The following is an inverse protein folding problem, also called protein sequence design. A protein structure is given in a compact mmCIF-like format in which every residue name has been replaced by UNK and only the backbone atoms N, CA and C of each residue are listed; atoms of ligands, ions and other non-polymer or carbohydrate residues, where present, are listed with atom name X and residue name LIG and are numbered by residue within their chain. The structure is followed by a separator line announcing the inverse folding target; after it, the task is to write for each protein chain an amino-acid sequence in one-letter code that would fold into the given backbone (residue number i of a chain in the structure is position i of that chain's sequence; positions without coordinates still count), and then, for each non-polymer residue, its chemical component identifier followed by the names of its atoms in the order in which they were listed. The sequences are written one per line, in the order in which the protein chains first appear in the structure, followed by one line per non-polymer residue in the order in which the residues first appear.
data_IF_096383186100
#
_entry.id   IF_096383186100
#
_cell.length_a   1.000
_cell.length_b   1.000
_cell.length_c   1.000
_cell.angle_alpha   90.00
_cell.angle_beta   90.00
_cell.angle_gamma   90.00
#
_symmetry.space_group_name_H-M   'P 1'
#
loop_
_entity.id
_entity.type
_entity.pdbx_description
1 polymer ?
#
# COMPACT_ATOMS: atom_id res chain seq x y z
N UNK A 1 -5.78 -41.50 1.22
CA UNK A 1 -5.66 -40.54 0.54
C UNK A 1 -4.22 -39.77 0.20
N UNK A 2 -4.09 -39.47 -1.15
CA UNK A 2 -2.85 -39.04 -1.83
C UNK A 2 -2.81 -37.63 -1.26
N UNK A 3 -1.96 -37.02 -0.98
CA UNK A 3 -1.72 -35.55 -0.56
C UNK A 3 -1.81 -34.53 -1.54
N UNK A 4 -2.39 -34.63 -3.06
CA UNK A 4 -2.68 -34.00 -4.02
C UNK A 4 -4.77 -34.02 -4.30
N UNK A 5 -5.07 -35.42 -3.49
CA UNK A 5 -6.66 -35.30 -3.28
C UNK A 5 -7.05 -34.36 -1.92
N UNK A 6 -6.06 -34.54 -0.87
CA UNK A 6 -5.99 -33.68 0.36
C UNK A 6 -5.84 -31.64 -0.18
N UNK A 7 -4.93 -31.61 -1.05
CA UNK A 7 -5.15 -30.42 -1.45
C UNK A 7 -6.50 -30.08 -2.28
N UNK A 8 -6.72 -30.46 -3.13
CA UNK A 8 -7.89 -30.25 -3.91
C UNK A 8 -9.13 -30.24 -2.90
N UNK A 9 -9.24 -30.68 -1.94
CA UNK A 9 -10.19 -30.39 -1.31
C UNK A 9 -10.17 -29.41 -0.40
N UNK A 10 -9.35 -29.39 -0.17
CA UNK A 10 -8.89 -27.96 0.86
C UNK A 10 -8.90 -26.68 0.01
N UNK A 11 -8.62 -26.83 -1.30
CA UNK A 11 -8.96 -25.80 -2.42
C UNK A 11 -10.00 -25.26 -2.45
N UNK A 12 -11.21 -26.80 -2.43
CA UNK A 12 -12.54 -26.82 -3.05
C UNK A 12 -13.24 -25.69 -1.39
N UNK A 13 -13.07 -26.13 -0.09
CA UNK A 13 -13.23 -25.94 1.11
C UNK A 13 -12.82 -24.24 0.79
N UNK A 14 -11.81 -24.05 0.32
CA UNK A 14 -11.49 -22.74 0.49
C UNK A 14 -12.63 -21.25 -0.23
N UNK A 15 -12.39 -21.81 -1.20
CA UNK A 15 -13.51 -21.83 -2.23
C UNK A 15 -14.82 -21.19 -2.13
N UNK A 16 -15.32 -22.11 -1.13
CA UNK A 16 -16.98 -22.00 -0.84
C UNK A 16 -16.93 -21.14 0.51
N UNK A 17 -15.51 -21.07 1.13
CA UNK A 17 -15.47 -19.74 2.23
C UNK A 17 -15.20 -20.61 3.89
N UNK A 18 -14.93 -21.89 3.45
CA UNK A 18 -15.19 -22.77 4.87
C UNK A 18 -13.82 -22.86 5.42
N UNK A 19 -13.14 -22.22 5.61
CA UNK A 19 -11.63 -22.15 6.16
C UNK A 19 -11.60 -22.96 7.09
N UNK A 20 -12.12 -22.39 8.29
CA UNK A 20 -12.32 -23.26 9.31
C UNK A 20 -12.18 -25.12 9.42
N UNK A 21 -13.32 -25.11 8.74
CA UNK A 21 -13.42 -26.25 8.15
C UNK A 21 -12.18 -26.99 7.49
N UNK A 22 -11.53 -26.50 6.39
CA UNK A 22 -10.07 -27.01 6.12
C UNK A 22 -8.88 -27.02 7.42
N UNK A 23 -8.87 -25.82 8.42
CA UNK A 23 -8.12 -26.46 8.89
C UNK A 23 -8.35 -27.34 9.90
N UNK A 24 -9.76 -27.89 10.40
CA UNK A 24 -10.19 -28.60 11.25
C UNK A 24 -9.73 -30.01 11.10
N UNK A 25 -10.03 -30.59 9.55
CA UNK A 25 -10.21 -31.79 8.58
C UNK A 25 -8.76 -31.67 8.13
N UNK A 26 -7.36 -30.81 7.52
CA UNK A 26 -6.17 -30.83 7.41
C UNK A 26 -5.35 -29.93 8.10
N UNK A 27 -5.02 -30.10 9.33
CA UNK A 27 -4.67 -28.92 9.86
C UNK A 27 -3.27 -28.27 9.36
N UNK A 28 -2.53 -29.67 9.74
CA UNK A 28 -0.85 -28.88 9.04
C UNK A 28 -0.67 -28.86 7.22
N UNK A 29 -1.63 -29.49 6.57
CA UNK A 29 -2.14 -29.34 5.00
C UNK A 29 -1.67 -27.58 4.54
N UNK A 30 -3.02 -27.58 5.02
CA UNK A 30 -3.86 -25.74 5.43
C UNK A 30 -2.84 -24.87 5.93
N UNK A 31 -2.09 -24.94 6.81
CA UNK A 31 -1.38 -24.55 8.07
C UNK A 31 -0.29 -24.14 6.49
N UNK A 32 0.68 -25.16 6.11
CA UNK A 32 1.53 -25.12 5.28
C UNK A 32 1.24 -24.01 4.18
N UNK A 33 0.11 -24.43 3.21
CA UNK A 33 -0.26 -24.06 1.75
C UNK A 33 -1.10 -23.01 1.95
N UNK A 34 -1.65 -22.34 3.08
CA UNK A 34 -2.72 -21.23 3.32
C UNK A 34 -2.62 -20.15 2.35
N UNK A 35 -0.96 -19.28 2.43
CA UNK A 35 -1.03 -18.27 1.47
C UNK A 35 -1.35 -18.73 -0.31
N UNK A 36 -0.78 -19.81 -0.41
CA UNK A 36 -0.86 -19.97 -1.93
C UNK A 36 -1.81 -20.31 -2.16
N UNK A 37 -3.20 -21.28 -1.76
CA UNK A 37 -4.41 -21.63 -1.71
C UNK A 37 -5.15 -20.45 -1.73
N UNK A 38 -5.15 -19.91 -0.23
CA UNK A 38 -6.02 -18.49 -0.52
C UNK A 38 -6.00 -17.44 -1.91
N UNK A 39 -4.09 -17.22 -2.41
CA UNK A 39 -4.00 -16.36 -3.71
C UNK A 39 -4.31 -17.01 -4.47
N UNK A 40 -4.56 -18.30 -4.67
CA UNK A 40 -5.14 -19.06 -5.87
C UNK A 40 -6.66 -19.06 -6.09
N UNK A 41 -7.32 -19.31 -5.07
CA UNK A 41 -8.95 -18.93 -4.79
C UNK A 41 -9.11 -18.00 -4.65
N UNK A 42 -8.52 -16.66 -4.90
CA UNK A 42 -8.63 -15.04 -5.07
C UNK A 42 -8.63 -15.00 -6.33
N UNK A 43 -7.80 -15.62 -7.03
CA UNK A 43 -7.25 -15.02 -8.63
C UNK A 43 -8.15 -15.50 -9.19
N UNK A 44 -8.84 -17.43 -8.89
CA UNK A 44 -9.96 -17.93 -9.54
C UNK A 44 -11.89 -16.96 -9.61
N UNK A 45 -11.77 -16.74 -8.65
CA UNK A 45 -12.78 -16.20 -7.72
C UNK A 45 -13.08 -14.70 -8.51
N UNK A 46 -11.62 -13.75 -8.79
CA UNK A 46 -11.93 -12.51 -8.76
C UNK A 46 -11.12 -12.00 -10.15
N UNK A 47 -10.89 -12.72 -11.40
CA UNK A 47 -10.51 -12.42 -12.39
C UNK A 47 -11.26 -11.36 -12.95
N UNK A 48 -10.96 -10.20 -12.75
CA UNK A 48 -11.55 -8.58 -12.82
C UNK A 48 -11.67 -8.63 -14.69
N UNK A 49 -12.74 -8.84 -15.43
CA UNK A 49 -12.84 -8.32 -16.69
C UNK A 49 -12.47 -7.31 -17.32
N UNK A 50 -12.21 -6.20 -15.97
CA UNK A 50 -11.69 -4.63 -15.87
C UNK A 50 -9.86 -4.80 -15.77
N UNK A 51 -9.06 -4.19 -16.35
CA UNK A 51 -7.98 -3.97 -15.72
C UNK A 51 -7.86 -3.14 -14.55
N UNK A 52 -7.45 -3.67 -13.41
CA UNK A 52 -7.35 -2.82 -12.11
C UNK A 52 -6.59 -1.72 -12.13
N UNK A 53 -7.80 -0.20 -11.87
CA UNK A 53 -7.38 1.21 -12.41
C UNK A 53 -7.22 1.54 -10.59
N UNK A 54 -7.23 0.48 -9.64
CA UNK A 54 -6.45 0.98 -8.40
C UNK A 54 -5.45 1.63 -8.44
N UNK A 55 -5.07 3.37 -7.52
CA UNK A 55 -3.96 4.11 -8.15
C UNK A 55 -3.07 3.42 -7.25
N UNK A 56 -1.67 3.36 -8.04
CA UNK A 56 -0.72 3.46 -7.51
C UNK A 56 0.02 4.76 -7.50
N UNK A 57 0.63 4.20 -5.99
CA UNK A 57 0.63 6.05 -5.94
C UNK A 57 2.05 5.95 -5.45
N UNK A 58 3.09 7.45 -5.90
CA UNK A 58 4.34 7.99 -5.48
C UNK A 58 3.98 9.28 -4.62
N UNK A 59 3.82 8.98 -3.29
CA UNK A 59 4.17 10.19 -2.68
C UNK A 59 5.67 10.51 -2.09
N UNK A 60 6.33 11.90 -3.12
CA UNK A 60 7.61 12.48 -2.92
C UNK A 60 7.38 13.98 -2.35
N UNK A 61 8.60 14.43 -1.50
CA UNK A 61 8.61 15.10 -0.93
C UNK A 61 9.45 15.60 0.05
N UNK A 62 10.48 16.70 1.15
CA UNK A 62 11.28 16.53 1.78
C UNK A 62 10.98 15.68 2.66
N UNK A 63 11.79 15.19 3.94
CA UNK A 63 11.75 14.47 5.15
C UNK A 63 10.88 15.29 6.05
N UNK A 64 10.15 14.28 6.77
CA UNK A 64 9.23 15.33 7.98
C UNK A 64 8.11 15.73 7.32
N UNK A 65 7.80 15.51 6.10
CA UNK A 65 6.51 16.40 5.78
C UNK A 65 5.23 15.17 6.18
N UNK A 66 5.12 14.26 6.37
CA UNK A 66 3.99 13.66 7.21
C UNK A 66 3.47 12.29 5.80
N UNK A 67 4.87 12.05 5.26
CA UNK A 67 4.27 11.17 4.17
C UNK A 67 3.90 9.74 4.68
N UNK A 68 4.83 9.27 5.43
CA UNK A 68 4.32 7.89 5.86
C UNK A 68 3.43 7.97 7.15
N UNK A 69 2.96 8.70 7.61
CA UNK A 69 1.60 9.07 8.28
C UNK A 69 0.24 9.33 7.94
N UNK A 70 0.65 9.78 6.53
CA UNK A 70 -0.77 9.91 5.65
C UNK A 70 -0.46 8.57 5.09
N UNK A 71 0.36 7.65 4.88
CA UNK A 71 0.02 6.42 4.40
C UNK A 71 -0.81 5.27 5.55
N UNK A 72 -0.30 5.45 6.81
CA UNK A 72 -0.79 5.19 7.75
C UNK A 72 -2.24 5.17 8.14
N UNK A 73 -2.32 6.32 8.33
CA UNK A 73 -3.79 6.86 8.78
C UNK A 73 -5.08 6.20 6.90
N UNK A 74 -4.22 6.21 5.45
CA UNK A 74 -5.06 6.28 4.56
C UNK A 74 -5.30 5.03 4.17
N UNK A 75 -4.05 3.78 4.75
CA UNK A 75 -4.01 2.69 4.10
C UNK A 75 -3.55 2.29 5.45
N UNK A 76 -4.67 1.67 6.50
CA UNK A 76 -4.26 0.78 7.25
C UNK A 76 -3.99 -0.75 7.73
N UNK A 77 -4.76 -0.90 6.05
CA UNK A 77 -4.06 -2.55 5.83
C UNK A 77 -3.23 -2.65 4.73
N UNK A 78 -2.00 -1.38 4.68
CA UNK A 78 -0.78 -2.09 4.14
C UNK A 78 -0.17 -2.27 4.59
N UNK A 79 0.47 -3.68 3.69
CA UNK A 79 1.71 -4.56 3.94
C UNK A 79 2.43 -3.37 3.95
N UNK A 80 3.38 -3.38 4.82
CA UNK A 80 4.80 -2.51 4.44
C UNK A 80 5.67 -3.47 4.68
N UNK A 81 6.31 -3.54 3.13
CA UNK A 81 7.28 -4.59 2.50
C UNK A 81 8.71 -4.43 3.22
N UNK A 82 9.58 -5.02 3.45
CA UNK A 82 10.86 -4.68 4.01
C UNK A 82 11.51 -4.37 2.69
N UNK A 83 12.51 -3.59 3.19
CA UNK A 83 13.64 -3.08 1.86
C UNK A 83 14.82 -3.30 1.99
N UNK A 84 14.87 -4.07 3.19
CA UNK A 84 16.33 -4.44 3.87
C UNK A 84 16.87 -5.56 2.41
N UNK A 85 18.36 -5.18 2.37
CA UNK A 85 19.06 -5.90 1.44
C UNK A 85 18.94 -7.52 1.07
N UNK A 86 18.65 -8.11 2.24
CA UNK A 86 18.81 -9.39 2.22
C UNK A 86 17.28 -9.70 2.24
N UNK A 87 16.54 -9.46 1.86
CA UNK A 87 14.70 -9.27 2.62
C UNK A 87 13.81 -8.73 1.47
N UNK A 88 14.69 -7.67 0.14
CA UNK A 88 13.81 -7.23 -1.21
C UNK A 88 13.03 -8.33 -2.03
N UNK A 89 13.83 -9.29 -1.74
CA UNK A 89 13.22 -10.09 -2.67
C UNK A 89 11.91 -10.86 -2.45
N UNK A 90 11.76 -11.34 -0.76
CA UNK A 90 10.68 -11.65 -0.05
C UNK A 90 9.55 -11.17 0.22
N UNK A 91 8.50 -11.99 0.85
CA UNK A 91 7.42 -11.60 1.35
C UNK A 91 7.30 -11.21 2.42
N UNK A 92 7.56 -11.87 3.10
CA UNK A 92 7.52 -12.66 4.36
C UNK A 92 6.44 -11.09 5.54
N UNK A 93 5.53 -12.13 6.06
CA UNK A 93 4.96 -11.68 6.56
C UNK A 93 3.15 -10.88 5.96
N UNK A 94 3.52 -11.33 4.62
CA UNK A 94 1.94 -10.68 4.02
C UNK A 94 1.16 -11.52 4.07
N UNK A 95 -0.32 -11.32 4.43
CA UNK A 95 -1.61 -12.14 4.80
C UNK A 95 -2.63 -11.03 3.40
N UNK A 96 -2.58 -11.93 2.32
CA UNK A 96 -3.51 -11.76 0.91
C UNK A 96 -4.96 -11.72 1.82
N UNK A 97 -5.49 -12.23 3.02
CA UNK A 97 -6.95 -11.60 3.99
C UNK A 97 -7.17 -10.66 4.47
N UNK A 98 -5.86 -10.27 4.84
CA UNK A 98 -6.15 -9.16 5.33
C UNK A 98 -5.56 -7.63 4.88
N UNK A 99 -4.89 -7.54 4.35
CA UNK A 99 -3.37 -6.50 3.53
C UNK A 99 -4.21 -6.41 2.11
N UNK A 100 -4.67 -5.19 1.84
CA UNK A 100 -4.76 -5.13 0.59
C UNK A 100 -4.44 -3.91 -0.36
N UNK A 101 -3.16 -3.54 0.08
CA UNK A 101 -2.19 -2.69 -0.43
C UNK A 101 -0.34 -3.17 -0.09
N UNK A 102 0.10 -2.96 -1.02
CA UNK A 102 1.64 -2.72 -0.59
C UNK A 102 2.04 -1.34 -0.16
N UNK A 103 2.87 -1.21 0.27
CA UNK A 103 3.76 -0.31 1.24
C UNK A 103 5.33 -0.06 1.07
N UNK A 104 5.86 1.02 -0.04
CA UNK A 104 7.00 0.42 0.00
C UNK A 104 7.79 1.84 0.32
N UNK A 105 8.03 2.02 1.96
CA UNK A 105 8.76 3.24 2.33
C UNK A 105 9.90 4.19 2.47
N UNK A 106 10.10 5.16 1.78
CA UNK A 106 11.10 6.08 2.24
C UNK A 106 12.18 5.23 0.64
N UNK A 107 11.73 5.59 -0.52
CA UNK A 107 12.14 4.77 -1.36
C UNK A 107 13.34 5.76 -2.19
N UNK A 108 14.30 6.00 -1.46
CA UNK A 108 15.96 6.50 -2.10
C UNK A 108 16.74 5.94 -2.87
N UNK A 109 17.86 6.61 -3.33
CA UNK A 109 18.98 6.09 -4.91
C UNK A 109 19.24 4.44 -4.77
N UNK A 110 19.62 4.04 -3.31
CA UNK A 110 20.05 3.22 -3.01
C UNK A 110 18.87 2.05 -3.08
N UNK A 111 17.81 1.67 -2.21
CA UNK A 111 16.78 0.94 -2.46
C UNK A 111 16.05 1.08 -3.40
N UNK A 112 16.05 2.06 -4.39
CA UNK A 112 15.42 1.82 -5.79
C UNK A 112 16.25 0.92 -6.74
N UNK A 113 17.65 0.85 -6.05
CA UNK A 113 18.60 0.47 -7.19
C UNK A 113 18.64 -1.02 -6.60
N UNK A 114 18.41 -1.13 -4.84
CA UNK A 114 18.10 -2.77 -4.87
C UNK A 114 17.07 -3.48 -5.19
N UNK A 115 16.12 -2.90 -5.33
CA UNK A 115 14.41 -3.53 -5.98
C UNK A 115 15.19 -3.71 -7.57
N UNK A 116 15.45 -3.00 -7.81
CA UNK A 116 15.78 -2.77 -9.69
C UNK A 116 14.60 -2.32 -9.89
N UNK A 117 14.69 -1.78 -11.50
CA UNK A 117 13.77 -1.09 -11.99
C UNK A 117 12.43 -1.75 -12.10
N UNK A 118 13.37 -3.41 -12.89
CA UNK A 118 12.56 -4.25 -13.83
C UNK A 118 10.74 -4.73 -12.97
N UNK A 119 11.64 -5.08 -11.64
CA UNK A 119 10.76 -5.75 -10.15
C UNK A 119 9.76 -4.31 -10.09
N UNK A 120 10.28 -3.28 -10.29
CA UNK A 120 9.27 -2.40 -9.60
C UNK A 120 8.08 -1.80 -11.28
N UNK A 121 8.30 -2.27 -11.89
CA UNK A 121 7.61 -2.47 -13.03
C UNK A 121 6.50 -3.40 -12.67
N UNK A 122 6.85 -4.59 -12.53
CA UNK A 122 6.23 -5.57 -12.29
C UNK A 122 5.56 -5.37 -10.79
N UNK A 123 5.50 -4.71 -10.10
CA UNK A 123 4.53 -4.79 -8.93
C UNK A 123 3.90 -3.82 -9.21
N UNK A 124 4.19 -2.73 -9.74
CA UNK A 124 3.12 -1.64 -10.36
C UNK A 124 2.56 -1.77 -11.23
N UNK A 125 2.09 -2.83 -12.39
CA UNK A 125 1.68 -2.94 -13.41
C UNK A 125 0.13 -3.41 -13.18
N UNK A 126 -0.90 -2.67 -13.31
CA UNK A 126 -2.17 -2.78 -13.39
C UNK A 126 -2.71 -3.58 -13.60
N UNK A 127 -2.42 -4.56 -15.29
CA UNK A 127 -3.03 -5.13 -15.80
C UNK A 127 -2.53 -6.77 -15.81
N UNK A 128 -1.20 -6.54 -14.91
CA UNK A 128 -0.91 -8.72 -14.98
C UNK A 128 -0.32 -8.62 -13.23
N UNK A 129 -0.84 -9.37 -12.10
CA UNK A 129 -0.20 -9.95 -11.22
C UNK A 129 0.88 -10.56 -11.50
N UNK A 130 1.74 -10.39 -10.29
CA UNK A 130 3.21 -10.58 -10.15
C UNK A 130 3.06 -11.72 -9.01
N UNK A 131 4.03 -11.95 -9.31
CA UNK A 131 4.59 -13.47 -8.24
C UNK A 131 5.29 -12.83 -7.43
N UNK A 132 5.27 -13.48 -5.91
CA UNK A 132 5.57 -12.80 -4.94
C UNK A 132 6.23 -14.41 -3.66
N UNK A 133 7.69 -14.19 -3.96
CA UNK A 133 8.42 -15.10 -2.98
C UNK A 133 8.72 -15.22 -1.75
N UNK A 134 8.21 -16.18 -0.61
CA UNK A 134 8.61 -16.42 0.55
C UNK A 134 9.45 -16.98 0.97
N UNK A 135 9.95 -16.52 1.92
CA UNK A 135 11.73 -16.90 2.27
C UNK A 135 12.21 -18.28 2.54
N UNK A 136 10.88 -19.24 2.97
CA UNK A 136 10.59 -20.49 3.45
C UNK A 136 9.58 -20.91 3.16
N UNK A 137 9.04 -20.49 1.85
CA UNK A 137 7.64 -20.85 1.38
C UNK A 137 7.49 -21.09 0.19
N UNK A 138 6.44 -21.70 -0.65
CA UNK A 138 6.50 -21.81 -2.27
C UNK A 138 6.06 -20.37 -2.22
N UNK A 139 6.41 -19.80 -3.95
CA UNK A 139 5.96 -18.73 -4.43
C UNK A 139 4.33 -18.35 -4.19
N UNK A 140 3.87 -17.19 -4.69
CA UNK A 140 2.80 -17.37 -4.70
C UNK A 140 2.32 -16.14 -5.75
N UNK A 141 1.31 -16.96 -6.84
CA UNK A 141 1.62 -16.17 -8.30
C UNK A 141 0.55 -15.40 -8.58
N UNK A 142 -0.52 -14.62 -9.13
CA UNK A 142 -0.96 -13.86 -9.48
C UNK A 142 -1.23 -12.34 -8.70
N UNK A 143 -0.70 -12.15 -7.59
CA UNK A 143 -0.97 -11.23 -6.39
C UNK A 143 -0.89 -9.96 -7.45
N UNK A 144 -2.36 -8.89 -6.80
CA UNK A 144 -2.47 -7.84 -7.23
C UNK A 144 -3.01 -7.02 -6.37
N UNK A 145 -2.11 -6.59 -5.47
CA UNK A 145 -2.24 -5.51 -4.64
C UNK A 145 -1.70 -3.92 -5.47
N UNK A 146 -2.78 -3.19 -5.05
CA UNK A 146 -2.10 -1.47 -5.21
C UNK A 146 -0.64 -1.38 -4.73
N UNK A 147 0.15 -0.70 -4.91
CA UNK A 147 1.31 -0.05 -4.66
C UNK A 147 1.65 1.42 -4.18
N UNK A 148 1.59 1.42 -3.11
CA UNK A 148 2.03 2.84 -2.72
C UNK A 148 3.50 3.11 -2.14
N UNK A 149 4.24 4.33 -2.69
CA UNK A 149 5.95 4.20 -2.36
C UNK A 149 5.51 5.60 -1.64
N UNK A 150 6.61 5.72 -0.85
CA UNK A 150 6.74 7.49 -0.48
C UNK A 150 8.31 7.41 -0.40
N UNK A 151 8.62 8.70 -0.69
CA UNK A 151 10.06 9.07 -1.34
C UNK A 151 10.64 10.44 -0.90
N UNK A 152 11.86 10.79 -0.75
CA UNK A 152 12.46 12.26 -0.44
C UNK A 152 12.94 13.17 -2.11
N UNK A 153 12.68 11.88 -2.80
CA UNK A 153 12.58 11.91 -4.20
C UNK A 153 11.73 11.90 -5.33
N UNK A 154 11.38 12.35 -6.28
CA UNK A 154 10.54 12.65 -7.25
C UNK A 154 11.07 10.75 -8.29
N UNK A 155 10.45 10.01 -9.15
CA UNK A 155 11.04 9.33 -9.36
C UNK A 155 12.16 9.32 -10.94
N UNK A 156 11.90 10.28 -11.49
CA UNK A 156 13.36 11.07 -12.14
C UNK A 156 14.43 11.13 -11.67
N UNK A 157 14.08 11.44 -10.38
CA UNK A 157 15.47 12.03 -9.70
C UNK A 157 16.71 11.01 -9.45
N UNK A 158 15.62 9.35 -9.90
CA UNK A 158 16.21 8.57 -8.76
C UNK A 158 17.37 7.72 -9.82
N UNK A 159 17.22 8.04 -11.31
CA UNK A 159 17.92 7.48 -12.34
C UNK A 159 19.41 7.80 -12.03
N UNK A 160 20.26 7.79 -12.48
CA UNK A 160 21.78 8.39 -12.43
C UNK A 160 21.35 9.08 -14.02
N UNK A 161 22.34 10.63 -14.23
CA UNK A 161 22.54 10.80 -14.65
C UNK A 161 23.10 10.08 -16.52
N UNK A 162 24.26 9.45 -16.21
CA UNK A 162 24.45 8.91 -17.14
C UNK A 162 24.09 7.66 -17.67
N UNK A 163 23.36 7.42 -17.08
CA UNK A 163 22.01 5.86 -17.41
C UNK A 163 21.40 6.05 -18.90
N UNK A 164 22.31 5.27 -19.63
CA UNK A 164 21.64 5.07 -20.76
C UNK A 164 19.75 4.73 -20.93
N UNK A 165 18.96 5.06 -21.73
CA UNK A 165 17.56 5.53 -21.68
C UNK A 165 16.82 6.22 -20.48
N UNK A 166 17.63 6.83 -19.66
CA UNK A 166 16.85 7.26 -18.47
C UNK A 166 15.48 7.95 -18.80
N UNK A 167 15.50 9.05 -19.35
CA UNK A 167 13.89 9.57 -19.50
C UNK A 167 12.62 8.49 -20.56
N UNK A 168 12.98 7.19 -21.07
CA UNK A 168 12.30 6.05 -21.45
C UNK A 168 11.87 5.50 -20.20
N UNK A 169 12.73 5.28 -19.07
CA UNK A 169 12.77 4.90 -17.83
C UNK A 169 12.06 5.22 -16.72
N UNK A 170 12.38 6.61 -16.86
CA UNK A 170 11.37 7.68 -15.88
C UNK A 170 9.92 7.44 -16.57
N UNK A 171 9.85 7.90 -18.08
CA UNK A 171 8.48 7.57 -18.04
C UNK A 171 8.11 6.50 -17.82
N UNK A 172 8.30 5.27 -18.09
CA UNK A 172 7.67 3.43 -17.91
C UNK A 172 7.14 3.70 -16.52
N UNK A 173 7.82 4.48 -15.37
CA UNK A 173 7.29 4.33 -14.11
C UNK A 173 6.46 5.97 -14.02
N UNK A 174 6.34 7.01 -14.61
CA UNK A 174 5.30 8.08 -14.09
C UNK A 174 4.41 7.44 -14.95
N UNK A 175 3.78 6.62 -16.03
CA UNK A 175 2.58 6.46 -16.29
C UNK A 175 1.98 5.56 -15.82
N UNK A 176 2.69 4.94 -14.76
CA UNK A 176 2.18 3.79 -13.64
C UNK A 176 1.56 4.08 -12.51
N UNK A 177 2.18 5.44 -11.72
CA UNK A 177 1.86 5.77 -10.65
C UNK A 177 1.31 7.40 -10.77
N UNK A 178 0.44 7.90 -10.07
CA UNK A 178 -0.60 8.86 -9.54
C UNK A 178 0.66 9.46 -8.63
N UNK A 179 1.79 10.19 -9.37
CA UNK A 179 2.71 11.00 -8.74
C UNK A 179 2.49 12.21 -7.83
N UNK A 180 2.45 12.29 -6.90
CA UNK A 180 2.07 13.22 -6.58
C UNK A 180 3.23 14.43 -4.80
N UNK A 181 2.96 15.19 -5.03
CA UNK A 181 3.85 15.66 -3.82
C UNK A 181 3.12 15.89 -2.81
N UNK A 182 3.35 16.09 -1.60
CA UNK A 182 2.86 15.37 0.07
C UNK A 182 1.67 16.80 0.19
N UNK A 183 2.23 18.03 -0.39
CA UNK A 183 1.52 19.08 -0.01
C UNK A 183 0.31 19.22 -0.86
N UNK A 184 0.48 18.78 -2.08
CA UNK A 184 -0.72 19.19 -3.26
C UNK A 184 -1.78 17.51 -2.44
N UNK A 185 -1.17 16.86 -2.58
CA UNK A 185 -1.90 15.23 -1.40
C UNK A 185 -2.42 15.78 -0.51
N UNK A 186 -1.92 16.18 0.49
CA UNK A 186 -2.67 16.77 1.58
C UNK A 186 -3.73 18.15 1.47
N UNK A 187 -4.10 19.21 0.57
CA UNK A 187 -4.69 20.05 0.28
C UNK A 187 -5.55 19.06 -0.34
N UNK A 188 -5.52 18.36 -1.64
CA UNK A 188 -6.71 17.13 -1.91
C UNK A 188 -7.64 16.65 -1.24
N UNK A 189 -6.66 16.06 -0.19
CA UNK A 189 -7.56 15.69 0.99
C UNK A 189 -8.26 16.25 1.92
N UNK A 190 -8.02 17.63 2.44
CA UNK A 190 -8.48 18.87 2.85
C UNK A 190 -9.86 19.14 1.72
N UNK A 191 -9.47 19.37 1.04
CA UNK A 191 -10.78 19.96 0.20
C UNK A 191 -12.06 18.50 -0.03
N UNK A 192 -11.48 17.09 0.50
CA UNK A 192 -12.54 16.22 0.46
C UNK A 192 -12.79 16.30 2.10
N UNK A 193 -11.98 16.89 2.89
CA UNK A 193 -12.67 16.88 4.05
C UNK A 193 -13.46 17.59 5.19
N UNK A 194 -13.74 18.46 4.34
CA UNK A 194 -15.05 19.78 4.48
C UNK A 194 -15.81 18.84 4.70
N UNK A 195 -16.41 17.58 5.29
CA UNK A 195 -17.53 16.85 5.72
C UNK A 195 -16.92 16.52 7.68
N UNK A 196 -17.14 16.95 8.10
CA UNK A 196 -17.13 16.81 9.62
C UNK A 196 -17.06 15.97 10.28
N UNK A 197 -17.81 14.52 9.70
CA UNK A 197 -17.41 13.30 10.24
C UNK A 197 -15.95 12.95 10.07
N UNK A 198 -15.14 13.24 9.19
CA UNK A 198 -13.85 12.79 8.48
C UNK A 198 -12.57 13.61 9.58
N UNK A 199 -13.14 14.77 9.96
CA UNK A 199 -12.32 15.54 10.74
C UNK A 199 -12.26 14.94 12.61
N UNK A 200 -13.70 14.25 12.62
CA UNK A 200 -13.60 13.41 14.05
C UNK A 200 -13.23 12.40 13.69
N UNK A 201 -13.00 11.36 12.72
CA UNK A 201 -12.25 10.27 12.83
C UNK A 201 -10.35 10.24 12.14
N UNK A 202 -10.10 11.45 11.83
CA UNK A 202 -8.34 12.31 12.27
C UNK A 202 -8.45 12.88 13.40
N UNK A 203 -9.18 12.80 14.39
CA UNK A 203 -8.90 13.32 15.89
C UNK A 203 -9.05 12.44 16.75
N UNK A 204 -9.43 11.05 15.91
CA UNK A 204 -9.18 9.72 16.74
C UNK A 204 -8.22 8.70 16.33
N UNK A 205 -7.79 9.30 15.20
CA UNK A 205 -6.09 8.19 14.51
C UNK A 205 -4.99 8.19 15.39
N UNK A 206 -4.72 7.75 16.39
CA UNK A 206 -3.82 7.41 17.13
C UNK A 206 -2.32 8.35 17.13
N UNK A 207 -2.00 9.25 15.59
CA UNK A 207 -1.15 9.94 15.36
C UNK A 207 -1.48 11.05 15.60
N UNK A 208 -0.92 11.54 16.49
CA UNK A 208 -0.87 13.11 16.85
C UNK A 208 -0.08 13.67 15.97
N UNK A 209 1.08 13.45 15.70
CA UNK A 209 2.08 13.99 14.87
C UNK A 209 1.30 14.54 13.61
N UNK A 210 0.47 13.07 13.06
CA UNK A 210 0.10 13.37 11.72
C UNK A 210 -0.86 15.17 11.43
N UNK A 211 -1.56 14.43 12.46
CA UNK A 211 -2.40 16.51 12.59
C UNK A 211 -1.78 17.26 12.65
N UNK A 212 -0.89 17.51 13.30
CA UNK A 212 0.18 19.01 13.76
C UNK A 212 0.93 19.03 12.34
N UNK A 213 1.29 18.26 11.56
CA UNK A 213 2.18 18.32 10.19
C UNK A 213 0.81 18.70 9.35
N UNK A 214 -0.35 18.56 9.02
CA UNK A 214 -1.57 18.70 9.15
C UNK A 214 -1.71 20.48 9.05
N UNK A 215 -2.15 20.79 9.97
CA UNK A 215 -2.13 21.74 11.02
C UNK A 215 -1.29 23.02 10.10
N UNK A 216 0.29 22.53 10.77
CA UNK A 216 1.18 23.02 10.21
C UNK A 216 0.81 23.61 8.88
N UNK A 217 1.42 22.59 7.84
CA UNK A 217 1.18 22.68 6.95
C UNK A 217 0.21 23.87 5.93
N UNK A 218 -0.87 23.48 6.56
CA UNK A 218 -2.63 24.26 5.96
C UNK A 218 -1.94 25.76 6.52
N UNK A 219 -1.45 25.90 7.67
CA UNK A 219 -0.99 27.63 8.01
C UNK A 219 -0.34 28.26 7.32
N UNK A 220 1.35 27.48 7.06
CA UNK A 220 2.40 27.92 5.91
C UNK A 220 1.76 28.23 4.46
N UNK A 221 0.89 27.96 4.47
CA UNK A 221 -0.31 27.85 2.73
C UNK A 221 -1.21 28.95 3.06
N UNK A 222 -1.17 29.66 3.93
CA UNK A 222 -2.16 30.79 4.00
C UNK A 222 -3.79 30.17 3.98
N UNK A 223 -3.69 29.14 4.46
CA UNK A 223 -5.21 28.19 4.50
C UNK A 223 -5.56 28.62 6.09
N UNK A 224 -6.48 29.60 6.83
CA UNK A 224 -6.38 29.59 7.89
C UNK A 224 -7.53 28.88 8.02
N UNK A 225 -7.19 28.03 9.02
CA UNK A 225 -8.45 27.13 9.94
C UNK A 225 -9.37 27.92 10.80
N UNK A 226 -10.93 28.47 10.56
CA UNK A 226 -11.28 29.10 11.25
C UNK A 226 -11.32 28.11 12.60
N UNK A 227 -10.84 28.19 13.42
CA UNK A 227 -11.56 27.69 14.56
C UNK A 227 -12.88 28.52 14.79
N UNK A 228 -13.91 27.51 15.06
CA UNK A 228 -14.92 27.62 15.18
C UNK A 228 -14.81 28.44 17.18
N UNK A 229 -14.49 29.51 17.06
CA UNK A 229 -15.07 30.02 18.35
C UNK A 229 -16.28 29.55 18.91
N UNK A 230 -16.15 28.54 19.79
CA UNK A 230 -17.05 28.35 21.05
C UNK A 230 -17.33 29.99 21.84
N UNK A 231 -17.50 31.08 21.32
CA UNK A 231 -18.32 31.55 22.16
C UNK A 231 -19.29 31.17 22.81
N UNK A 232 -19.28 30.64 24.26
CA UNK A 232 -19.86 30.43 25.31
C UNK A 232 -20.51 31.53 25.67
N UNK A 233 -21.48 32.43 25.64
CA UNK A 233 -22.60 33.34 26.00
C UNK A 233 -22.69 33.30 27.50
N UNK A 234 -22.27 33.83 27.97
CA UNK A 234 -22.64 33.96 29.70
C UNK A 234 -22.66 34.84 29.86
N UNK A 235 -24.26 35.16 29.43
CA UNK A 235 -25.30 36.35 29.61
C UNK A 235 -25.47 36.08 31.04
N UNK A 236 -24.80 37.29 31.90
CA UNK A 236 -25.06 37.64 33.74
C UNK A 236 -25.87 38.73 33.41
N UNK A 237 -26.81 38.72 34.01
CA UNK A 237 -27.71 39.78 35.11
C UNK A 237 -28.53 39.07 35.72
#
# INVERSE_FOLDING_TARGET
MKQDDMLREIMQLFSQGKKDQAFQEYPALTLRYHAQITAIVKTRNELPATIDHSPRLWIWGPPGTGKSAYVAWKFPKAFKKSLAKNEVLYWNGIDLDFHDTVYLEDIGPEAFQSIGLEQLKQWSDPSQGYTISLKFGAPIYGVRLPLIVTSNYHPDQLFLPDQRHRETEAQALLRRFDVVHINDLLIREKLKLQDKETLKSLKKAKNADFSKCFIDLAEEEGIRIQEENKDNGRDYS
#
